data_IF_383363679151
#
_entry.id   IF_383363679151
#
_cell.length_a   1.000
_cell.length_b   1.000
_cell.length_c   1.000
_cell.angle_alpha   90.00
_cell.angle_beta   90.00
_cell.angle_gamma   90.00
#
_symmetry.space_group_name_H-M   'P 1'
#
loop_
_entity.id
_entity.type
_entity.pdbx_description
1 polymer ?
#
# COMPACT_ATOMS: atom_id res chain seq x y z
N UNK A 1 -13.82 1.08 4.14
CA UNK A 1 -13.38 2.44 4.93
C UNK A 1 -11.99 3.47 3.95
N UNK A 2 -10.90 2.64 3.13
CA UNK A 2 -10.37 3.59 2.77
C UNK A 2 -11.19 4.24 1.23
N UNK A 3 -12.01 3.35 0.13
CA UNK A 3 -12.96 3.84 -0.73
C UNK A 3 -13.62 5.30 0.05
N UNK A 4 -14.05 5.04 1.25
CA UNK A 4 -15.19 5.92 1.57
C UNK A 4 -14.00 7.77 2.00
N UNK A 5 -12.52 7.65 2.32
CA UNK A 5 -11.68 8.18 2.56
C UNK A 5 -11.71 8.97 0.90
N UNK A 6 -11.55 8.26 -0.13
CA UNK A 6 -11.14 8.73 -1.56
C UNK A 6 -12.07 9.49 -1.64
N UNK A 7 -13.60 8.90 -1.45
CA UNK A 7 -14.58 9.82 -1.99
C UNK A 7 -14.79 10.89 -1.43
N UNK A 8 -14.56 11.06 0.11
CA UNK A 8 -14.39 12.23 0.72
C UNK A 8 -13.65 13.20 0.44
N UNK A 9 -12.09 12.91 -0.21
CA UNK A 9 -11.20 13.93 -0.80
C UNK A 9 -11.17 13.94 -1.80
N UNK A 10 -12.11 13.71 -3.23
CA UNK A 10 -12.14 13.59 -4.18
C UNK A 10 -11.07 12.92 -5.36
N UNK A 11 -10.76 11.44 -4.48
CA UNK A 11 -9.81 10.49 -5.45
C UNK A 11 -10.87 9.03 -5.41
N UNK A 12 -9.86 8.48 -6.19
CA UNK A 12 -10.44 7.27 -6.35
C UNK A 12 -9.60 6.08 -5.98
N UNK A 13 -9.92 5.09 -5.40
CA UNK A 13 -8.98 4.12 -4.23
C UNK A 13 -9.31 2.80 -5.52
N UNK A 14 -8.44 2.34 -5.92
CA UNK A 14 -8.07 0.97 -5.79
C UNK A 14 -7.52 0.06 -5.06
N UNK A 15 -8.35 -0.77 -4.64
CA UNK A 15 -7.16 -2.33 -3.60
C UNK A 15 -6.58 -3.39 -4.82
N UNK A 16 -5.69 -3.20 -5.33
CA UNK A 16 -4.87 -4.56 -5.95
C UNK A 16 -4.37 -5.54 -4.75
N UNK A 17 -4.93 -7.08 -4.45
CA UNK A 17 -4.43 -7.52 -3.80
C UNK A 17 -3.18 -8.29 -3.76
N UNK A 18 -2.37 -8.28 -5.06
CA UNK A 18 -1.15 -8.76 -5.34
C UNK A 18 -0.29 -7.71 -6.11
N UNK A 19 1.18 -8.03 -5.49
CA UNK A 19 2.15 -6.54 -5.70
C UNK A 19 2.43 -7.21 -7.71
N UNK A 20 2.62 -8.28 -8.02
CA UNK A 20 2.64 -8.03 -9.13
C UNK A 20 1.95 -7.58 -10.05
N UNK A 21 0.54 -7.44 -9.48
CA UNK A 21 -0.72 -6.88 -10.46
C UNK A 21 -0.39 -5.52 -10.50
N UNK A 22 -0.15 -5.10 -9.50
CA UNK A 22 0.38 -3.21 -9.35
C UNK A 22 1.86 -3.23 -10.19
N UNK A 23 2.94 -3.65 -10.42
CA UNK A 23 4.13 -3.58 -11.14
C UNK A 23 3.54 -3.66 -12.57
N UNK A 24 2.79 -4.79 -12.97
CA UNK A 24 2.25 -4.90 -14.62
C UNK A 24 1.52 -3.82 -15.50
N UNK A 25 0.59 -3.21 -14.36
CA UNK A 25 -0.28 -1.87 -14.62
C UNK A 25 0.81 -0.77 -14.18
N UNK A 26 2.02 -0.55 -13.82
CA UNK A 26 2.52 0.37 -13.95
C UNK A 26 3.19 0.32 -15.31
N UNK A 27 3.84 -0.64 -15.82
CA UNK A 27 4.87 -0.99 -17.06
C UNK A 27 4.40 -0.86 -18.45
N UNK A 28 3.15 -0.20 -18.05
CA UNK A 28 2.66 0.24 -19.46
C UNK A 28 1.40 1.52 -19.99
N UNK A 29 1.73 2.68 -18.75
CA UNK A 29 1.12 3.97 -18.79
C UNK A 29 1.84 4.62 -18.13
N UNK A 30 1.44 6.20 -18.57
CA UNK A 30 2.39 7.41 -18.15
C UNK A 30 1.20 7.66 -17.07
N UNK A 31 1.76 8.25 -15.55
CA UNK A 31 0.67 7.62 -14.41
C UNK A 31 0.87 9.07 -13.75
N UNK A 32 0.59 10.21 -14.67
CA UNK A 32 0.94 10.93 -13.68
C UNK A 32 0.54 11.77 -12.44
N UNK A 33 -0.76 11.17 -12.20
CA UNK A 33 -1.92 11.37 -11.09
C UNK A 33 -1.85 10.14 -10.28
N UNK A 34 -1.27 9.26 -10.74
CA UNK A 34 -1.44 7.89 -9.81
C UNK A 34 -0.09 7.53 -8.62
N UNK A 35 -0.69 7.00 -7.51
CA UNK A 35 0.13 6.97 -6.59
C UNK A 35 0.42 5.83 -5.66
N UNK A 36 0.99 4.71 -5.20
CA UNK A 36 0.68 3.82 -4.92
C UNK A 36 1.21 3.70 -3.39
N UNK A 37 0.54 3.21 -2.36
CA UNK A 37 0.68 3.10 -1.29
C UNK A 37 0.66 1.46 -0.96
N UNK A 38 1.99 0.84 -0.77
CA UNK A 38 1.58 -0.55 0.29
C UNK A 38 2.04 -0.08 1.58
N UNK A 39 0.75 -1.15 2.01
CA UNK A 39 0.62 -1.75 3.40
C UNK A 39 1.12 -3.24 3.72
N UNK A 40 1.55 -3.46 4.34
CA UNK A 40 2.55 -4.83 4.79
C UNK A 40 3.12 -4.95 6.04
N UNK A 41 3.66 -5.54 6.12
CA UNK A 41 4.79 -6.24 7.77
C UNK A 41 6.34 -5.27 7.13
N UNK A 42 6.84 -5.02 7.87
CA UNK A 42 7.88 -4.48 7.55
C UNK A 42 9.29 -5.10 6.79
N UNK A 43 8.98 -6.32 6.48
CA UNK A 43 9.79 -7.24 5.85
C UNK A 43 9.05 -7.60 4.35
N UNK A 44 8.23 -7.04 4.35
CA UNK A 44 7.62 -7.44 2.85
C UNK A 44 7.42 -6.01 2.11
N UNK A 45 7.49 -4.84 3.17
CA UNK A 45 7.75 -3.47 2.63
C UNK A 45 8.55 -3.19 2.16
N UNK A 46 9.70 -3.44 2.74
CA UNK A 46 11.18 -3.28 1.99
C UNK A 46 11.47 -3.69 0.72
N UNK A 47 11.17 -5.31 0.73
CA UNK A 47 11.59 -5.75 -0.69
C UNK A 47 10.74 -5.45 -1.60
N UNK A 48 8.84 -5.11 -1.72
CA UNK A 48 7.95 -4.69 -2.48
C UNK A 48 8.35 -3.24 -2.78
N UNK A 49 9.13 -2.33 -1.49
CA UNK A 49 9.42 -0.93 -1.52
C UNK A 49 10.39 -0.44 -2.47
N UNK A 50 11.96 -1.58 -2.46
CA UNK A 50 12.70 -1.32 -3.61
C UNK A 50 12.80 -1.81 -4.88
N UNK A 51 11.44 -2.56 -5.35
CA UNK A 51 11.32 -2.94 -6.03
C UNK A 51 10.57 -1.63 -7.29
N UNK A 52 9.47 -1.35 -6.10
CA UNK A 52 8.75 -0.01 -6.71
C UNK A 52 9.81 0.83 -7.51
N UNK A 53 10.95 1.44 -6.01
CA UNK A 53 11.57 2.43 -6.10
C UNK A 53 12.89 2.06 -7.40
N UNK A 54 12.94 0.77 -7.83
CA UNK A 54 13.25 0.72 -9.40
C UNK A 54 12.94 0.64 -10.38
N UNK A 55 11.39 0.74 -10.58
CA UNK A 55 10.28 0.91 -11.34
C UNK A 55 9.89 2.31 -11.74
N UNK A 56 10.85 3.33 -10.52
CA UNK A 56 9.99 4.45 -11.05
C UNK A 56 8.80 5.28 -10.23
N UNK A 57 7.76 3.76 -9.55
CA UNK A 57 6.88 3.72 -8.96
C UNK A 57 6.54 5.26 -8.03
N UNK A 58 6.11 6.13 -7.87
CA UNK A 58 6.09 7.20 -7.09
C UNK A 58 4.97 5.89 -5.64
N UNK A 59 5.80 5.22 -4.58
CA UNK A 59 5.03 4.50 -3.71
C UNK A 59 5.45 4.79 -2.28
N UNK A 60 4.33 4.81 -1.19
CA UNK A 60 4.76 4.98 -0.01
C UNK A 60 4.61 4.10 0.87
N UNK A 61 5.29 3.57 2.16
CA UNK A 61 5.03 2.39 2.18
C UNK A 61 4.37 2.31 4.05
N UNK A 62 2.99 1.79 4.20
CA UNK A 62 2.69 1.95 5.46
C UNK A 62 2.56 0.85 6.51
N UNK A 63 3.19 0.74 7.37
CA UNK A 63 2.95 -0.78 8.07
C UNK A 63 2.01 -1.27 8.76
N UNK A 64 1.15 -2.35 8.83
CA UNK A 64 0.40 -2.70 9.68
C UNK A 64 0.49 -2.39 11.00
N UNK A 65 -0.69 -1.93 11.32
CA UNK A 65 -0.98 -1.84 12.98
C UNK A 65 0.25 -2.81 13.81
N UNK A 66 0.01 -4.09 12.99
CA UNK A 66 0.41 -5.02 13.77
C UNK A 66 1.00 -6.30 12.76
N UNK A 67 1.71 -6.97 13.11
CA UNK A 67 1.75 -8.12 12.14
C UNK A 67 0.54 -9.54 12.24
N UNK A 68 -0.01 -10.07 11.37
CA UNK A 68 -1.45 -10.92 11.81
C UNK A 68 -0.79 -12.06 11.05
N UNK A 69 0.32 -12.47 10.39
CA UNK A 69 0.60 -13.51 9.39
C UNK A 69 1.59 -14.63 9.83
N UNK A 70 1.51 -15.55 9.62
CA UNK A 70 2.72 -17.11 10.19
C UNK A 70 4.48 -16.47 10.50
N UNK A 71 4.35 -15.38 8.88
CA UNK A 71 5.93 -14.91 9.32
C UNK A 71 6.73 -14.16 11.07
N UNK A 72 5.55 -14.32 11.69
CA UNK A 72 5.57 -13.25 12.82
C UNK A 72 4.53 -14.32 14.33
N UNK A 73 3.74 -14.88 13.73
CA UNK A 73 2.58 -15.35 15.07
C UNK A 73 2.63 -17.19 14.33
N UNK A 74 2.55 -18.01 15.63
CA UNK A 74 1.89 -19.22 15.18
C UNK A 74 0.77 -19.54 14.52
N UNK A 75 -0.35 -18.52 15.16
CA UNK A 75 -1.04 -18.44 14.35
C UNK A 75 -1.77 -17.39 13.97
N UNK A 76 -2.72 -17.06 12.67
CA UNK A 76 -2.84 -15.93 12.07
C UNK A 76 -4.14 -15.55 12.42
N UNK A 77 -4.18 -13.95 12.12
CA UNK A 77 -5.02 -12.97 12.96
C UNK A 77 -5.94 -12.10 12.23
N UNK A 78 -6.79 -11.68 11.65
CA UNK A 78 -6.70 -10.18 11.36
C UNK A 78 -5.79 -9.33 11.74
N UNK A 79 -5.23 -8.41 10.46
CA UNK A 79 -4.46 -7.17 10.95
C UNK A 79 -5.61 -5.65 10.69
N UNK A 80 -4.79 -4.83 11.06
CA UNK A 80 -5.79 -3.68 10.49
C UNK A 80 -4.59 -2.58 9.87
N UNK A 81 -5.18 -1.63 9.10
CA UNK A 81 -4.09 -0.71 8.25
C UNK A 81 -4.46 0.76 9.83
N UNK A 82 -3.55 1.06 9.55
CA UNK A 82 -3.05 2.44 10.10
C UNK A 82 -3.48 3.39 9.51
N UNK A 83 -4.73 4.19 9.54
CA UNK A 83 -5.13 5.16 8.67
C UNK A 83 -5.08 6.46 9.11
N UNK A 84 -4.15 6.52 10.88
CA UNK A 84 -4.04 7.65 10.59
C UNK A 84 -2.67 8.71 9.87
N UNK A 85 -1.90 7.06 9.69
CA UNK A 85 -0.44 7.38 8.99
C UNK A 85 -0.87 7.46 7.53
N UNK A 86 -2.15 6.91 6.85
CA UNK A 86 -2.65 7.34 5.86
C UNK A 86 -2.56 8.42 5.38
N UNK A 87 -3.44 9.24 6.29
CA UNK A 87 -4.25 10.44 6.33
C UNK A 87 -2.70 11.04 6.49
N UNK A 88 -1.93 11.13 7.26
CA UNK A 88 -0.66 12.05 7.67
C UNK A 88 -0.19 11.66 6.26
N UNK A 89 0.36 10.70 5.72
CA UNK A 89 1.48 10.72 4.32
C UNK A 89 0.36 11.04 2.43
N UNK A 90 -1.09 11.24 2.89
CA UNK A 90 -1.77 12.07 1.95
C UNK A 90 -1.62 13.96 2.43
N UNK A 91 -1.43 14.12 3.43
CA UNK A 91 -1.73 15.61 4.26
C UNK A 91 -3.49 15.81 4.38
N UNK A 92 -4.23 14.56 4.25
CA UNK A 92 -5.87 14.56 4.31
C UNK A 92 -6.09 15.21 6.43
#
# INVERSE_FOLDING_TARGET
MLVVLGVKNDFSVFIIPHESETFSRWMGRGHANEGVVGIACALTLIDGGLKAQNLGLPAQCVLLDYPGCKHWRQSEISTEINLDRIQEILNL
#
